data_IF_908572692817
#
_entry.id   IF_908572692817
#
_cell.length_a   1.000
_cell.length_b   1.000
_cell.length_c   1.000
_cell.angle_alpha   90.00
_cell.angle_beta   90.00
_cell.angle_gamma   90.00
#
_symmetry.space_group_name_H-M   'P 1'
#
loop_
_entity.id
_entity.type
_entity.pdbx_description
1 polymer ?
#
# COMPACT_ATOMS: atom_id res chain seq x y z
N UNK A 1 -5.35 12.43 6.94
CA UNK A 1 -6.72 12.61 7.75
C UNK A 1 -7.21 13.69 7.17
N UNK A 2 -7.04 15.15 7.44
CA UNK A 2 -8.00 16.26 7.59
C UNK A 2 -8.48 16.08 5.54
N UNK A 3 -7.91 15.90 4.87
CA UNK A 3 -8.05 15.60 3.16
C UNK A 3 -8.79 14.28 2.67
N UNK A 4 -8.88 13.21 3.76
CA UNK A 4 -9.39 12.15 3.47
C UNK A 4 -10.34 11.34 4.30
N UNK A 5 -10.13 11.81 5.63
CA UNK A 5 -11.35 11.44 6.64
C UNK A 5 -12.61 12.43 6.64
N UNK A 6 -13.49 11.61 7.22
CA UNK A 6 -14.58 12.41 7.25
C UNK A 6 -14.92 13.04 8.51
N UNK A 7 -13.98 12.50 9.73
CA UNK A 7 -13.84 12.51 11.35
C UNK A 7 -12.38 12.67 11.44
N UNK A 8 -11.57 13.70 10.81
CA UNK A 8 -10.10 13.49 11.07
C UNK A 8 -9.81 14.19 12.67
N UNK A 9 -8.39 13.59 13.39
CA UNK A 9 -8.37 13.57 14.86
C UNK A 9 -8.17 15.14 14.91
N UNK A 10 -8.34 15.17 16.44
CA UNK A 10 -7.63 16.53 16.18
C UNK A 10 -6.93 17.27 16.98
N UNK A 11 -6.77 18.36 16.85
CA UNK A 11 -5.14 18.29 17.58
C UNK A 11 -4.46 17.77 18.63
N UNK A 12 -5.21 18.36 19.53
CA UNK A 12 -5.22 17.04 20.69
C UNK A 12 -4.96 15.95 20.74
N UNK A 13 -5.80 15.06 20.17
CA UNK A 13 -5.10 13.65 19.57
C UNK A 13 -3.81 13.77 19.10
N UNK A 14 -2.92 14.51 18.54
CA UNK A 14 -2.12 14.12 17.77
C UNK A 14 -1.07 15.20 18.27
N UNK A 15 -0.92 15.73 19.74
CA UNK A 15 -0.33 16.07 20.83
C UNK A 15 -0.07 14.66 21.25
N UNK A 16 -1.40 14.30 21.99
CA UNK A 16 -1.12 12.90 22.75
C UNK A 16 -0.58 11.92 22.25
N UNK A 17 -0.61 11.33 20.86
CA UNK A 17 0.32 10.17 20.09
C UNK A 17 1.74 10.41 20.24
N UNK A 18 2.44 11.70 20.02
CA UNK A 18 3.24 11.98 19.77
C UNK A 18 4.02 12.17 21.75
N UNK A 19 3.62 11.55 22.19
CA UNK A 19 3.48 11.50 23.95
C UNK A 19 3.75 12.79 24.33
N UNK A 20 3.41 13.97 23.66
CA UNK A 20 3.57 15.65 24.29
C UNK A 20 5.29 16.15 23.98
N UNK A 21 5.53 15.20 23.05
CA UNK A 21 6.79 15.82 22.50
C UNK A 21 7.19 16.74 21.53
N UNK A 22 5.68 17.42 21.53
CA UNK A 22 5.42 18.48 20.48
C UNK A 22 4.06 19.30 20.95
N UNK A 23 4.56 20.73 21.07
CA UNK A 23 2.86 21.72 21.52
C UNK A 23 2.08 21.96 20.12
N UNK A 24 1.09 22.06 19.92
CA UNK A 24 0.02 22.58 19.49
C UNK A 24 0.63 23.68 18.42
N UNK A 25 1.22 24.38 18.70
CA UNK A 25 2.03 25.41 18.08
C UNK A 25 2.91 24.71 17.16
N UNK A 26 3.73 24.31 17.34
CA UNK A 26 4.23 23.20 16.45
C UNK A 26 4.06 22.59 15.26
N UNK A 27 3.50 21.67 15.75
CA UNK A 27 2.34 20.75 14.83
C UNK A 27 1.84 21.91 13.67
N UNK A 28 1.41 23.12 14.27
CA UNK A 28 0.38 23.91 13.41
C UNK A 28 1.16 24.66 12.35
N UNK A 29 2.55 25.14 12.93
CA UNK A 29 3.95 25.61 12.04
C UNK A 29 4.32 24.49 10.93
N UNK A 30 4.28 23.41 11.55
CA UNK A 30 5.19 22.28 10.36
C UNK A 30 3.98 22.11 9.48
N UNK A 31 2.69 22.17 9.75
CA UNK A 31 1.60 21.85 8.85
C UNK A 31 1.97 23.10 8.04
N UNK A 32 1.91 24.04 8.42
CA UNK A 32 1.86 25.15 7.47
C UNK A 32 3.27 24.91 6.51
N UNK A 33 4.49 24.78 7.23
CA UNK A 33 5.78 24.65 6.46
C UNK A 33 5.30 23.06 5.31
N UNK A 34 4.63 22.01 5.41
CA UNK A 34 4.56 21.10 4.69
C UNK A 34 3.71 21.86 3.60
N UNK A 35 2.31 22.29 3.83
CA UNK A 35 1.43 22.77 2.94
C UNK A 35 2.28 23.47 2.04
N UNK A 36 3.17 24.48 2.13
CA UNK A 36 3.97 25.42 1.28
C UNK A 36 4.70 25.19 0.53
N UNK A 37 5.63 23.87 1.51
CA UNK A 37 6.56 23.01 0.42
C UNK A 37 6.04 22.24 -0.58
N UNK A 38 4.66 22.00 -0.63
CA UNK A 38 4.12 20.80 -1.94
C UNK A 38 3.11 22.13 -2.50
N UNK A 39 3.11 23.49 -2.24
CA UNK A 39 2.77 24.53 -2.96
C UNK A 39 0.82 24.28 -2.87
N UNK A 40 0.27 23.56 -1.69
CA UNK A 40 -0.84 22.95 -1.24
C UNK A 40 -1.41 21.91 -2.66
N UNK A 41 -0.56 21.76 -3.42
CA UNK A 41 -0.94 20.44 -4.15
C UNK A 41 -1.16 18.97 -3.70
N UNK A 42 -2.04 18.55 -2.33
CA UNK A 42 -1.82 17.60 -1.88
C UNK A 42 -2.84 16.59 -2.39
N UNK A 43 -3.26 16.71 -3.58
CA UNK A 43 -4.44 15.84 -4.57
C UNK A 43 -3.64 15.34 -5.43
N UNK A 44 -2.45 14.14 -4.69
CA UNK A 44 -2.01 12.95 -5.61
C UNK A 44 -2.79 11.80 -5.68
N UNK A 45 -2.44 11.08 -7.15
CA UNK A 45 -3.22 9.35 -6.97
C UNK A 45 -2.54 8.45 -6.17
N UNK A 46 -2.93 8.19 -5.00
CA UNK A 46 -2.24 6.88 -4.13
C UNK A 46 -2.28 5.93 -4.89
N UNK A 47 -1.21 4.87 -4.42
CA UNK A 47 -1.37 3.41 -4.89
C UNK A 47 -2.27 2.92 -5.02
N UNK A 48 -3.02 3.26 -3.20
CA UNK A 48 -4.26 2.43 -2.95
C UNK A 48 -5.49 3.09 -4.53
N UNK A 49 -5.25 4.05 -4.28
CA UNK A 49 -6.77 4.78 -5.24
C UNK A 49 -6.61 3.82 -6.38
N UNK A 50 -5.21 3.41 -7.49
CA UNK A 50 -4.74 2.05 -8.31
C UNK A 50 -5.55 1.29 -7.93
N UNK A 51 -5.20 0.58 -6.93
CA UNK A 51 -5.12 -0.54 -6.19
C UNK A 51 -7.03 -0.78 -6.09
N UNK A 52 -7.42 -0.29 -5.95
CA UNK A 52 -9.06 -0.04 -5.76
C UNK A 52 -9.92 -0.04 -6.97
N UNK A 53 -9.25 0.56 -7.72
CA UNK A 53 -9.92 0.40 -9.61
C UNK A 53 -9.12 -1.40 -9.98
N UNK A 54 -7.93 -1.60 -9.48
CA UNK A 54 -7.22 -2.97 -10.23
C UNK A 54 -8.15 -3.65 -9.74
N UNK A 55 -8.59 -3.90 -8.21
CA UNK A 55 -9.46 -4.98 -7.79
C UNK A 55 -10.77 -5.36 -8.39
N UNK A 56 -11.38 -4.64 -9.00
CA UNK A 56 -12.42 -4.53 -9.87
C UNK A 56 -12.55 -5.27 -10.90
N UNK A 57 -11.24 -5.02 -12.25
CA UNK A 57 -11.03 -5.35 -12.84
C UNK A 57 -10.60 -7.52 -12.73
N UNK A 58 -9.48 -7.17 -11.50
CA UNK A 58 -9.26 -9.00 -11.21
C UNK A 58 -10.34 -9.48 -10.44
N UNK A 59 -11.72 -9.13 -10.59
CA UNK A 59 -12.59 -10.03 -9.77
C UNK A 59 -12.33 -10.33 -8.43
N UNK A 60 -11.61 -9.11 -7.58
CA UNK A 60 -10.94 -10.28 -6.14
C UNK A 60 -12.28 -10.39 -4.91
N UNK A 61 -11.93 -11.31 -4.63
CA UNK A 61 -12.91 -11.60 -3.61
C UNK A 61 -12.40 -10.92 -2.18
N UNK A 62 -12.86 -10.93 -0.95
CA UNK A 62 -12.11 -10.51 0.01
C UNK A 62 -10.84 -10.54 0.88
N UNK A 63 -10.74 -11.80 0.32
CA UNK A 63 -9.47 -12.75 0.77
C UNK A 63 -8.12 -12.02 -0.31
N UNK A 64 -8.66 -11.70 -1.47
CA UNK A 64 -7.84 -11.01 -2.42
C UNK A 64 -7.53 -9.28 -1.93
N UNK A 65 -8.63 -9.30 -2.10
CA UNK A 65 -8.47 -7.40 -1.56
C UNK A 65 -7.55 -7.66 -0.08
N UNK A 66 -7.59 -8.31 0.64
CA UNK A 66 -6.67 -7.89 1.77
C UNK A 66 -5.31 -8.34 1.70
N UNK A 67 -5.22 -9.34 0.73
CA UNK A 67 -3.81 -9.64 0.68
C UNK A 67 -3.33 -9.09 -0.12
N UNK A 68 -3.94 -8.14 -0.92
CA UNK A 68 -3.45 -7.40 -2.22
C UNK A 68 -3.09 -5.75 -0.80
N UNK A 69 -3.88 -5.68 -0.28
CA UNK A 69 -3.64 -4.05 0.69
C UNK A 69 -2.44 -4.56 1.70
N UNK A 70 -2.17 -5.58 1.64
CA UNK A 70 -1.48 -6.24 2.82
C UNK A 70 0.12 -6.33 2.20
N UNK A 71 -0.02 -6.41 0.81
CA UNK A 71 1.35 -6.25 0.00
C UNK A 71 2.06 -4.93 -0.53
N UNK A 72 0.15 -4.29 -0.45
CA UNK A 72 0.99 -2.72 -1.04
C UNK A 72 1.27 -2.09 0.53
N UNK A 73 0.78 -2.38 1.23
CA UNK A 73 0.92 -1.43 2.59
C UNK A 73 3.00 -1.80 3.21
N UNK A 74 3.01 -3.30 2.72
CA UNK A 74 4.27 -3.44 3.25
C UNK A 74 5.24 -2.77 2.15
N UNK A 75 5.15 -2.07 0.46
CA UNK A 75 5.91 -2.08 -0.11
C UNK A 75 6.57 -0.17 0.54
N UNK A 76 5.44 0.39 1.34
CA UNK A 76 5.44 1.52 2.03
C UNK A 76 6.50 2.06 2.86
N UNK A 77 7.26 0.87 3.54
CA UNK A 77 8.19 0.64 4.32
C UNK A 77 10.11 0.74 3.40
N UNK A 78 9.79 0.31 2.85
CA UNK A 78 10.95 0.25 1.53
C UNK A 78 11.52 1.57 0.71
N UNK A 79 12.52 2.36 0.62
CA UNK A 79 12.79 3.05 0.09
C UNK A 79 13.07 2.84 -1.25
N UNK A 80 13.84 1.29 -1.45
CA UNK A 80 14.37 0.72 -2.86
C UNK A 80 13.27 0.72 -4.24
N UNK A 81 11.87 0.77 -3.32
CA UNK A 81 10.55 0.80 -4.44
C UNK A 81 9.76 2.13 -4.73
N UNK A 82 10.58 3.35 -4.45
CA UNK A 82 9.91 4.81 -4.46
C UNK A 82 10.49 4.72 -5.91
N UNK A 83 11.34 3.66 -6.89
CA UNK A 83 11.53 4.10 -8.12
C UNK A 83 10.39 4.01 -9.04
N UNK A 84 8.93 2.90 -8.98
CA UNK A 84 8.11 2.58 -9.42
C UNK A 84 7.14 3.71 -9.10
N UNK A 85 6.22 3.39 -10.28
CA UNK A 85 4.96 4.29 -10.32
C UNK A 85 4.43 3.83 -9.05
N UNK A 86 3.21 4.40 -8.53
CA UNK A 86 1.97 4.06 -7.65
C UNK A 86 0.68 3.13 -8.40
N UNK A 87 1.06 3.05 -9.98
CA UNK A 87 0.07 2.05 -10.42
C UNK A 87 0.71 0.74 -10.62
N UNK A 88 1.83 0.73 -10.93
CA UNK A 88 3.03 -0.14 -10.72
C UNK A 88 2.92 -0.97 -9.51
N UNK A 89 3.41 -0.59 -8.30
CA UNK A 89 2.75 -0.89 -7.56
C UNK A 89 1.66 -1.14 -6.90
N UNK A 90 0.59 -1.18 -6.97
CA UNK A 90 -0.89 -1.61 -7.03
C UNK A 90 -0.80 -2.38 -8.18
N UNK A 91 -0.43 -2.85 -9.34
CA UNK A 91 -0.21 -3.84 -10.28
C UNK A 91 0.30 -5.61 -9.70
N UNK A 92 1.96 -5.00 -9.18
CA UNK A 92 2.48 -5.78 -8.94
C UNK A 92 1.75 -6.65 -7.49
N UNK A 93 1.38 -5.70 -6.82
CA UNK A 93 0.14 -6.29 -5.15
C UNK A 93 -0.68 -7.52 -5.50
N UNK A 94 -1.69 -6.60 -7.11
CA UNK A 94 -2.44 -7.48 -7.83
C UNK A 94 -2.01 -8.84 -8.13
N UNK A 95 -0.79 -8.81 -9.02
CA UNK A 95 -0.69 -10.05 -9.63
C UNK A 95 0.44 -11.07 -8.90
N UNK A 96 1.07 -10.45 -7.52
CA UNK A 96 1.22 -11.43 -6.47
C UNK A 96 0.02 -12.04 -5.61
N UNK A 97 -0.77 -11.08 -5.14
CA UNK A 97 -2.31 -11.98 -4.72
C UNK A 97 -2.87 -13.16 -5.73
N UNK A 98 -2.88 -12.74 -7.23
CA UNK A 98 -3.79 -13.24 -7.97
C UNK A 98 -2.70 -14.80 -8.15
N UNK A 99 -1.54 -14.78 -8.05
CA UNK A 99 -0.29 -16.09 -7.92
C UNK A 99 -0.82 -16.58 -6.41
N UNK A 100 -1.10 -16.05 -5.48
CA UNK A 100 -1.15 -16.69 -4.45
C UNK A 100 -2.33 -17.34 -4.12
N UNK A 101 -3.72 -16.98 -4.67
CA UNK A 101 -4.68 -17.53 -4.47
C UNK A 101 -5.01 -18.73 -5.70
N UNK A 102 -3.49 -18.90 -6.06
CA UNK A 102 -3.59 -20.05 -8.05
C UNK A 102 -4.47 -19.83 -9.04
N UNK A 103 -4.91 -18.39 -9.22
CA UNK A 103 -5.92 -18.14 -10.29
C UNK A 103 -4.18 -17.27 -11.48
N UNK A 104 -4.93 -17.37 -12.55
CA UNK A 104 -4.23 -16.55 -13.88
C UNK A 104 -3.53 -15.39 -13.07
N UNK A 105 -2.46 -15.08 -13.24
CA UNK A 105 -1.53 -14.03 -12.77
C UNK A 105 -1.75 -12.59 -13.59
N UNK A 106 -1.92 -12.86 -14.83
CA UNK A 106 -2.26 -11.85 -15.42
C UNK A 106 -3.71 -11.62 -16.13
N UNK A 107 -4.67 -11.40 -16.29
CA UNK A 107 -5.84 -11.76 -16.95
C UNK A 107 -6.13 -10.71 -18.09
N UNK A 108 -6.59 -10.84 -19.53
CA UNK A 108 -7.23 -9.55 -20.28
C UNK A 108 -7.57 -8.69 -19.71
N UNK A 109 -8.49 -8.72 -18.53
CA UNK A 109 -8.84 -7.51 -18.27
C UNK A 109 -8.22 -6.92 -17.09
N UNK A 110 -7.35 -7.17 -16.64
CA UNK A 110 -6.33 -6.66 -16.22
C UNK A 110 -5.26 -5.85 -17.41
N UNK A 111 -4.72 -6.40 -18.48
CA UNK A 111 -4.52 -5.72 -19.47
C UNK A 111 -4.89 -4.54 -19.98
N UNK A 112 -6.12 -4.35 -20.19
CA UNK A 112 -7.32 -3.67 -20.55
C UNK A 112 -7.34 -1.97 -19.33
N UNK A 113 -7.42 -2.58 -18.31
CA UNK A 113 -7.84 -1.83 -17.17
C UNK A 113 -6.57 -0.95 -16.75
N UNK A 114 -5.32 -2.23 -16.60
CA UNK A 114 -4.15 -1.37 -16.05
C UNK A 114 -3.82 -0.86 -16.96
N UNK A 115 -3.45 -1.24 -17.87
CA UNK A 115 -2.72 -0.72 -19.04
C UNK A 115 -1.04 -1.73 -19.10
N UNK A 116 -0.97 -2.30 -18.19
CA UNK A 116 0.55 -3.01 -18.54
C UNK A 116 0.39 -4.69 -18.65
N UNK A 117 1.26 -5.15 -19.58
CA UNK A 117 1.72 -6.34 -19.50
C UNK A 117 2.71 -7.36 -18.29
N UNK A 118 2.39 -8.87 -18.41
CA UNK A 118 2.60 -9.37 -17.77
C UNK A 118 4.46 -8.88 -17.34
N UNK A 119 5.13 -9.37 -18.33
CA UNK A 119 6.34 -8.89 -18.59
C UNK A 119 7.19 -7.31 -18.10
N UNK A 120 6.18 -6.53 -17.78
CA UNK A 120 6.56 -5.14 -17.77
C UNK A 120 5.70 -5.13 -15.86
N UNK A 121 4.74 -5.92 -15.62
CA UNK A 121 4.76 -6.11 -13.90
C UNK A 121 5.75 -7.22 -12.86
N UNK A 122 6.01 -8.28 -13.53
CA UNK A 122 6.64 -9.53 -13.03
C UNK A 122 8.09 -9.01 -12.60
N UNK A 123 8.78 -8.23 -13.09
CA UNK A 123 10.54 -7.59 -12.66
C UNK A 123 9.94 -6.92 -10.88
N UNK A 124 8.72 -5.71 -11.17
CA UNK A 124 8.05 -5.36 -10.00
C UNK A 124 7.71 -5.94 -8.78
N UNK A 125 6.81 -7.34 -9.36
CA UNK A 125 6.85 -8.04 -8.17
C UNK A 125 7.76 -8.75 -7.61
N UNK A 126 9.05 -8.75 -8.35
CA UNK A 126 9.90 -9.70 -7.90
C UNK A 126 10.73 -8.60 -7.14
N UNK A 127 10.79 -7.06 -7.05
CA UNK A 127 11.49 -6.76 -5.98
C UNK A 127 10.48 -6.40 -5.03
N UNK A 128 9.65 -6.43 -4.80
CA UNK A 128 8.09 -6.42 -3.72
C UNK A 128 8.43 -7.48 -3.10
N UNK A 129 8.81 -8.48 -3.73
CA UNK A 129 9.53 -10.06 -2.93
C UNK A 129 10.63 -10.22 -2.30
N UNK A 130 11.68 -9.49 -2.72
CA UNK A 130 13.15 -9.33 -2.27
C UNK A 130 12.91 -8.18 -1.37
N UNK A 131 12.20 -6.90 -0.94
CA UNK A 131 12.22 -6.16 0.33
C UNK A 131 11.68 -6.33 1.21
N UNK A 132 10.15 -7.63 0.82
CA UNK A 132 9.64 -8.16 2.17
C UNK A 132 10.39 -9.29 2.63
N UNK A 133 11.48 -10.05 2.03
CA UNK A 133 11.89 -11.28 2.46
C UNK A 133 13.27 -10.56 3.27
N UNK A 134 13.64 -9.54 3.03
CA UNK A 134 14.91 -8.57 3.22
C UNK A 134 13.86 -7.45 4.40
N UNK A 135 12.62 -7.62 4.79
CA UNK A 135 12.22 -6.74 5.77
C UNK A 135 13.08 -6.89 7.30
N UNK A 136 13.07 -5.36 7.42
CA UNK A 136 13.97 -5.60 9.40
C UNK A 136 12.73 -6.59 10.02
N UNK A 137 13.04 -7.70 11.11
CA UNK A 137 12.45 -8.58 11.70
C UNK A 137 11.95 -7.40 13.08
N UNK A 138 12.35 -5.92 13.26
CA UNK A 138 11.70 -5.19 14.43
C UNK A 138 10.46 -4.39 13.34
N UNK A 139 10.22 -4.20 12.07
CA UNK A 139 8.77 -3.32 11.30
C UNK A 139 7.75 -4.46 11.54
N UNK A 140 7.27 -4.84 12.59
CA UNK A 140 6.11 -6.08 12.12
C UNK A 140 4.92 -5.33 12.42
N UNK A 141 4.24 -4.20 12.04
CA UNK A 141 3.33 -3.47 12.77
C UNK A 141 2.38 -3.96 11.15
N UNK A 142 2.47 -3.60 10.03
CA UNK A 142 1.65 -4.40 9.18
C UNK A 142 1.37 -5.48 8.90
N UNK A 143 2.21 -6.38 9.54
CA UNK A 143 2.03 -7.88 9.19
C UNK A 143 1.51 -8.74 10.73
N UNK A 144 1.33 -7.46 11.38
CA UNK A 144 0.53 -7.79 13.04
C UNK A 144 -1.25 -7.13 12.39
N UNK A 145 -1.03 -6.19 11.61
CA UNK A 145 -2.14 -6.36 11.32
C UNK A 145 -3.13 -6.69 10.34
N UNK A 146 -2.16 -7.30 9.37
CA UNK A 146 -2.69 -8.53 8.24
C UNK A 146 -3.02 -9.42 8.75
N UNK A 147 -2.70 -10.24 10.35
CA UNK A 147 -2.64 -11.33 11.06
C UNK A 147 -4.10 -11.53 11.44
N UNK A 148 -4.56 -10.21 11.80
CA UNK A 148 -5.61 -10.18 12.77
C UNK A 148 -6.84 -10.97 11.73
N UNK A 149 -7.64 -11.46 12.58
CA UNK A 149 -8.98 -12.37 11.67
C UNK A 149 -9.42 -11.11 11.06
N UNK A 150 -9.55 -9.64 11.63
CA UNK A 150 -10.27 -8.99 10.98
C UNK A 150 -10.22 -8.76 9.27
N UNK A 151 -8.80 -8.85 9.44
CA UNK A 151 -8.19 -8.65 7.57
C UNK A 151 -8.21 -10.03 6.87
N UNK A 152 -8.68 -11.46 7.10
CA UNK A 152 -8.66 -12.83 7.30
C UNK A 152 -7.45 -13.41 7.29
N UNK A 153 -6.46 -13.08 8.05
CA UNK A 153 -5.69 -13.44 8.64
C UNK A 153 -4.27 -13.64 7.07
N UNK A 154 -4.81 -13.29 6.02
CA UNK A 154 -3.55 -13.18 5.16
C UNK A 154 -2.43 -12.78 4.93
N UNK A 155 -1.80 -12.33 5.96
CA UNK A 155 -0.10 -12.37 6.34
C UNK A 155 0.60 -13.52 6.57
N UNK A 156 -0.27 -14.70 6.83
CA UNK A 156 0.16 -16.00 6.90
C UNK A 156 0.15 -16.84 5.66
N UNK A 157 -0.52 -16.12 4.28
CA UNK A 157 -0.24 -16.89 2.74
C UNK A 157 0.77 -17.14 2.40
N UNK A 158 1.20 -17.73 1.71
CA UNK A 158 2.73 -17.90 0.86
C UNK A 158 2.57 -17.02 -0.41
N UNK A 159 3.31 -16.28 -0.54
CA UNK A 159 3.82 -15.55 -1.74
C UNK A 159 4.72 -16.89 -2.80
N UNK A 160 4.01 -16.76 -3.50
CA UNK A 160 5.16 -17.57 -5.13
C UNK A 160 5.88 -16.61 -5.57
N UNK A 161 7.35 -17.09 -5.48
CA UNK A 161 8.87 -16.19 -6.06
C UNK A 161 8.99 -16.78 -7.78
N UNK A 162 7.93 -17.95 -8.15
CA UNK A 162 8.77 -18.55 -8.98
C UNK A 162 8.44 -17.78 -10.71
N UNK A 163 8.47 -16.82 -10.93
CA UNK A 163 7.99 -16.36 -11.86
C UNK A 163 8.17 -15.20 -13.10
#
# INVERSE_FOLDING_TARGET
>A
SKYEEIYPPELHDLVYVCDCAYSKEEILENEEIVLKALEYQITIPSAHAFLVRFLKAAHADKKMVQLSCYILDGTLQNYSLLEYLPSQMAAAAIFLARRAAGRNSWSPTLLEYAQYCEEEIAPIARAVLEEKNSASSELRAVTKKYSSTRYGGVANTVLDSEF
#
